data_IF_619682443130
#
_entry.id   IF_619682443130
#
_cell.length_a   1.000
_cell.length_b   1.000
_cell.length_c   1.000
_cell.angle_alpha   90.00
_cell.angle_beta   90.00
_cell.angle_gamma   90.00
#
_symmetry.space_group_name_H-M   'P 1'
#
loop_
_entity.id
_entity.type
_entity.pdbx_description
1 polymer ?
#
# COMPACT_ATOMS: atom_id res chain seq x y z
N UNK A 1 -59.01 -28.90 -7.10
CA UNK A 1 -58.38 -29.09 -8.25
C UNK A 1 -57.00 -27.54 -8.35
N UNK A 2 -56.09 -28.07 -7.77
CA UNK A 2 -55.10 -27.02 -7.96
C UNK A 2 -54.07 -27.01 -9.31
N UNK A 3 -54.14 -26.05 -9.67
CA UNK A 3 -53.69 -25.90 -11.13
C UNK A 3 -52.16 -25.32 -10.73
N UNK A 4 -51.03 -25.63 -10.90
CA UNK A 4 -50.02 -25.38 -11.15
C UNK A 4 -49.21 -24.34 -12.01
N UNK A 5 -48.86 -23.31 -11.61
CA UNK A 5 -48.42 -21.92 -11.85
C UNK A 5 -47.00 -22.23 -13.18
N UNK A 6 -47.48 -22.75 -14.16
CA UNK A 6 -45.99 -22.71 -15.00
C UNK A 6 -45.37 -20.99 -15.23
N UNK A 7 -44.58 -20.62 -14.60
CA UNK A 7 -43.83 -19.69 -14.59
C UNK A 7 -42.42 -20.02 -14.79
N UNK A 8 -42.66 -20.04 -16.53
CA UNK A 8 -40.69 -20.54 -17.24
C UNK A 8 -40.04 -19.37 -15.61
N UNK A 9 -38.60 -20.27 -16.04
CA UNK A 9 -37.69 -19.97 -15.34
C UNK A 9 -36.94 -18.71 -16.26
N UNK A 10 -36.82 -17.46 -15.87
CA UNK A 10 -35.79 -16.89 -16.37
C UNK A 10 -34.91 -16.21 -16.12
N UNK A 11 -33.99 -17.59 -15.78
CA UNK A 11 -32.74 -17.87 -15.00
C UNK A 11 -31.76 -18.07 -16.49
N UNK A 12 -31.84 -16.82 -17.44
CA UNK A 12 -30.80 -17.26 -18.18
C UNK A 12 -29.87 -16.31 -17.64
N UNK A 13 -29.03 -17.04 -16.87
CA UNK A 13 -27.07 -16.52 -16.88
C UNK A 13 -26.10 -16.60 -17.57
N UNK A 14 -26.71 -15.94 -18.65
CA UNK A 14 -25.91 -15.36 -19.28
C UNK A 14 -25.19 -14.42 -18.57
N UNK A 15 -24.09 -14.91 -17.84
CA UNK A 15 -22.93 -14.07 -17.62
C UNK A 15 -22.37 -14.25 -18.75
N UNK A 16 -21.79 -13.35 -19.64
CA UNK A 16 -21.57 -12.69 -20.74
C UNK A 16 -19.42 -13.48 -20.52
N UNK A 17 -19.56 -14.46 -21.14
CA UNK A 17 -17.68 -14.82 -20.86
C UNK A 17 -16.79 -13.61 -20.64
N UNK A 18 -17.04 -12.17 -21.06
CA UNK A 18 -16.05 -11.01 -21.09
C UNK A 18 -16.80 -9.97 -19.95
N UNK A 19 -17.57 -10.58 -19.13
CA UNK A 19 -18.00 -9.62 -17.75
C UNK A 19 -17.00 -9.49 -16.46
N UNK A 20 -15.96 -9.92 -16.68
CA UNK A 20 -14.98 -9.97 -15.87
C UNK A 20 -13.84 -8.87 -16.08
N UNK A 21 -13.34 -7.59 -15.41
CA UNK A 21 -12.68 -6.16 -15.46
C UNK A 21 -11.33 -6.98 -15.82
N UNK A 22 -11.35 -7.44 -17.36
CA UNK A 22 -9.22 -7.54 -17.37
C UNK A 22 -8.44 -6.99 -17.12
N UNK A 23 -8.45 -6.58 -16.06
CA UNK A 23 -6.58 -5.56 -15.71
C UNK A 23 -5.89 -6.96 -15.81
N UNK A 24 -4.95 -6.69 -16.48
CA UNK A 24 -3.86 -7.41 -16.54
C UNK A 24 -2.83 -7.84 -14.95
N UNK A 25 -2.01 -8.95 -14.97
CA UNK A 25 -1.88 -8.77 -13.91
C UNK A 25 -0.54 -7.76 -13.46
N UNK A 26 -0.02 -7.21 -14.20
CA UNK A 26 0.69 -6.08 -14.28
C UNK A 26 0.30 -4.68 -13.49
N UNK A 27 -0.96 -4.77 -14.14
CA UNK A 27 -1.82 -3.71 -13.44
C UNK A 27 -2.37 -3.72 -12.00
N UNK A 28 -2.75 -4.99 -12.19
CA UNK A 28 -2.88 -5.81 -10.44
C UNK A 28 -1.63 -5.40 -9.34
N UNK A 29 -0.65 -5.81 -9.79
CA UNK A 29 0.30 -5.23 -9.04
C UNK A 29 0.98 -3.64 -8.86
N UNK A 30 0.61 -3.33 -9.62
CA UNK A 30 0.54 -1.46 -10.04
C UNK A 30 0.01 -1.18 -8.72
N UNK A 31 -1.74 -1.74 -8.86
CA UNK A 31 -2.50 -0.69 -7.33
C UNK A 31 -2.23 -1.53 -6.59
N UNK A 32 -1.68 -2.82 -6.42
CA UNK A 32 -1.32 -3.62 -4.97
C UNK A 32 0.13 -2.38 -4.14
N UNK A 33 1.20 -2.30 -5.29
CA UNK A 33 2.13 -1.66 -4.72
C UNK A 33 1.80 -0.29 -4.50
N UNK A 34 0.95 0.69 -5.32
CA UNK A 34 0.63 2.04 -4.66
C UNK A 34 -0.13 1.97 -3.75
N UNK A 35 -1.11 1.03 -3.12
CA UNK A 35 -1.47 0.59 -1.86
C UNK A 35 -0.55 0.75 -0.98
N UNK A 36 0.32 -0.31 -0.48
CA UNK A 36 1.27 -0.50 0.33
C UNK A 36 2.28 0.86 0.17
N UNK A 37 2.48 1.74 -0.74
CA UNK A 37 3.26 2.43 -0.52
C UNK A 37 2.60 3.80 0.39
N UNK A 38 1.12 3.95 -0.33
CA UNK A 38 0.66 4.89 -0.01
C UNK A 38 0.43 4.27 1.68
N UNK A 39 -0.13 3.83 2.27
CA UNK A 39 0.02 2.99 3.75
C UNK A 39 1.29 3.56 4.54
N UNK A 40 2.37 2.99 3.66
CA UNK A 40 3.32 3.62 4.15
C UNK A 40 3.92 4.79 4.43
N UNK A 41 3.91 6.07 3.22
CA UNK A 41 3.74 7.37 3.35
C UNK A 41 2.50 7.92 4.61
N UNK A 42 1.58 7.10 4.68
CA UNK A 42 0.64 7.79 5.72
C UNK A 42 1.21 7.47 6.92
N UNK A 43 1.72 6.20 7.34
CA UNK A 43 2.88 6.10 8.93
C UNK A 43 4.02 6.91 8.97
N UNK A 44 4.53 7.08 7.78
CA UNK A 44 5.77 8.11 7.61
C UNK A 44 5.38 9.26 7.92
N UNK A 45 4.22 9.99 7.59
CA UNK A 45 3.97 11.22 8.00
C UNK A 45 3.39 11.47 9.44
N UNK A 46 2.94 10.14 10.40
CA UNK A 46 2.80 10.06 11.26
C UNK A 46 3.89 10.09 12.43
N UNK A 47 4.90 9.47 11.90
CA UNK A 47 6.50 9.51 12.44
C UNK A 47 6.91 10.77 12.61
N UNK A 48 6.66 11.77 11.36
CA UNK A 48 7.50 12.63 11.32
C UNK A 48 6.83 13.68 12.29
N UNK A 49 5.59 13.61 12.21
CA UNK A 49 4.70 14.48 13.09
C UNK A 49 5.20 14.14 14.81
N UNK A 50 5.61 13.38 15.06
CA UNK A 50 5.52 12.35 16.66
C UNK A 50 7.59 12.82 17.15
N UNK A 51 7.96 12.84 15.91
CA UNK A 51 9.27 12.16 16.14
C UNK A 51 10.40 13.93 15.69
N UNK A 52 10.03 13.50 14.55
CA UNK A 52 10.95 15.05 13.55
C UNK A 52 12.36 14.40 13.61
N UNK A 53 12.45 13.17 13.22
CA UNK A 53 13.22 12.39 12.64
C UNK A 53 13.94 12.72 11.49
N UNK A 54 15.32 12.93 11.51
CA UNK A 54 16.05 13.68 9.99
C UNK A 54 15.99 12.20 9.14
N UNK A 55 15.33 12.75 7.49
CA UNK A 55 15.58 11.55 6.72
C UNK A 55 14.00 11.31 6.54
N UNK A 56 13.32 11.14 7.44
CA UNK A 56 11.47 10.75 7.38
C UNK A 56 11.12 11.94 5.70
N UNK A 57 11.68 13.21 5.76
CA UNK A 57 11.23 14.09 4.94
C UNK A 57 11.34 14.17 3.35
N UNK A 58 12.41 13.74 3.21
CA UNK A 58 13.08 13.08 1.78
C UNK A 58 12.36 11.90 1.36
N UNK A 59 12.25 10.67 2.64
CA UNK A 59 11.62 9.67 2.36
C UNK A 59 10.24 9.58 1.90
N UNK A 60 9.57 10.48 3.02
CA UNK A 60 7.98 11.06 2.13
C UNK A 60 8.10 11.39 0.97
N UNK A 61 9.09 12.36 0.50
CA UNK A 61 8.59 12.86 -0.93
C UNK A 61 8.81 11.55 -2.31
N UNK A 62 10.04 10.98 -1.61
CA UNK A 62 10.31 9.31 -2.48
C UNK A 62 9.18 8.90 -2.91
N UNK A 63 8.54 8.43 -1.55
CA UNK A 63 7.57 7.40 -1.47
C UNK A 63 6.26 8.13 -2.50
N UNK A 64 5.79 9.41 -2.14
CA UNK A 64 5.12 10.58 -3.14
C UNK A 64 5.07 10.09 -4.44
N UNK A 65 6.18 10.42 -4.89
CA UNK A 65 7.13 10.48 -5.70
C UNK A 65 6.76 9.42 -6.78
N UNK A 66 6.83 8.33 -5.87
CA UNK A 66 7.05 6.62 -6.61
C UNK A 66 5.55 6.92 -6.81
N UNK A 67 4.70 6.77 -6.03
CA UNK A 67 2.97 6.55 -5.76
C UNK A 67 2.89 7.06 -7.20
N UNK A 68 2.95 8.61 -7.47
CA UNK A 68 2.31 9.42 -8.45
C UNK A 68 2.96 8.82 -9.80
N UNK A 69 4.24 8.35 -9.76
CA UNK A 69 4.58 7.49 -11.09
C UNK A 69 3.56 5.77 -11.33
N UNK A 70 2.98 5.31 -10.16
CA UNK A 70 2.32 4.19 -10.18
C UNK A 70 0.53 4.67 -10.90
N UNK A 71 0.60 5.80 -9.90
CA UNK A 71 -1.52 6.12 -10.04
C UNK A 71 -1.37 7.19 -11.35
N UNK A 72 -0.28 7.79 -11.64
CA UNK A 72 -0.43 9.33 -12.87
C UNK A 72 -0.99 10.43 -11.64
N UNK A 73 -0.61 10.52 -10.34
CA UNK A 73 -1.07 11.55 -9.91
C UNK A 73 -1.04 11.55 -8.59
N UNK A 74 -0.06 12.59 -7.93
CA UNK A 74 0.06 12.79 -6.38
C UNK A 74 -1.11 12.26 -5.28
N UNK A 75 -0.80 11.06 -4.55
CA UNK A 75 -1.54 10.93 -3.21
C UNK A 75 -1.52 12.18 -2.35
N UNK A 76 -3.20 12.10 -1.97
CA UNK A 76 -3.50 12.89 -0.87
C UNK A 76 -2.97 12.10 0.12
N UNK A 77 -2.35 13.69 1.20
CA UNK A 77 -2.11 13.21 2.24
C UNK A 77 -2.42 14.56 3.30
N UNK A 78 -2.99 13.13 4.70
CA UNK A 78 -3.90 13.98 5.51
C UNK A 78 -2.96 13.66 6.70
N UNK A 79 -2.76 14.52 6.91
CA UNK A 79 -1.95 15.11 8.13
C UNK A 79 -3.35 14.42 9.69
N UNK A 80 -3.05 13.35 9.88
CA UNK A 80 -4.21 13.27 11.10
C UNK A 80 -3.63 13.07 12.12
N UNK A 81 -3.39 14.16 13.42
CA UNK A 81 -2.23 13.64 14.40
C UNK A 81 -3.01 12.74 15.78
N UNK A 82 -2.08 11.74 15.95
CA UNK A 82 -2.34 10.58 16.56
C UNK A 82 -2.10 11.06 18.19
N UNK A 83 -3.09 10.71 18.91
CA UNK A 83 -2.95 10.58 20.39
C UNK A 83 -1.65 9.66 21.04
N UNK A 84 -0.91 9.79 21.91
CA UNK A 84 -0.31 8.70 22.52
C UNK A 84 0.78 8.22 21.52
N UNK A 85 2.09 8.88 21.02
CA UNK A 85 2.98 8.31 19.98
C UNK A 85 4.12 6.97 20.56
N UNK A 86 3.36 5.89 20.26
CA UNK A 86 4.22 4.78 20.32
C UNK A 86 4.94 4.21 19.10
N UNK A 87 6.03 5.20 19.02
CA UNK A 87 7.46 5.24 18.30
C UNK A 87 7.56 4.08 17.86
N UNK A 88 8.07 2.82 18.50
CA UNK A 88 8.47 1.65 18.28
C UNK A 88 7.36 0.97 17.43
N UNK A 89 5.70 0.99 17.84
CA UNK A 89 4.63 0.36 16.90
C UNK A 89 4.84 0.85 16.16
N UNK A 90 5.01 2.35 15.72
CA UNK A 90 4.96 2.86 14.21
C UNK A 90 5.91 2.51 13.36
N UNK A 91 7.24 2.49 14.26
CA UNK A 91 8.82 1.55 13.26
C UNK A 91 8.17 0.19 12.92
N UNK A 92 7.80 -0.93 13.27
CA UNK A 92 7.15 -1.80 13.39
C UNK A 92 6.70 -2.19 12.29
N UNK A 93 5.20 -0.84 12.05
CA UNK A 93 4.40 -0.75 11.09
C UNK A 93 4.90 -0.81 9.57
N UNK A 94 5.80 0.25 9.59
CA UNK A 94 6.23 0.94 8.53
C UNK A 94 7.53 -0.15 8.08
N UNK A 95 7.81 -0.46 8.70
CA UNK A 95 8.83 -2.01 8.35
C UNK A 95 8.21 -2.98 7.62
N UNK A 96 7.13 -3.45 8.35
CA UNK A 96 6.08 -4.45 7.89
C UNK A 96 5.79 -4.31 6.05
N UNK A 97 5.35 -2.68 6.74
CA UNK A 97 4.61 -2.50 5.17
C UNK A 97 5.73 -2.09 4.05
N UNK A 98 6.87 -1.70 4.14
CA UNK A 98 7.81 -1.58 3.33
C UNK A 98 8.22 -3.43 2.74
N UNK A 99 7.93 -4.38 3.57
CA UNK A 99 8.40 -5.46 3.14
C UNK A 99 7.66 -6.34 2.12
N UNK A 100 6.48 -5.48 2.54
CA UNK A 100 5.08 -6.12 1.15
C UNK A 100 5.28 -5.38 0.57
N UNK A 101 5.33 -4.15 0.34
CA UNK A 101 6.01 -3.60 -1.03
C UNK A 101 7.27 -3.72 -1.76
N UNK A 102 8.44 -4.25 -1.11
CA UNK A 102 9.19 -5.07 -1.60
C UNK A 102 9.33 -6.28 -2.46
N UNK A 103 8.11 -7.11 -1.68
CA UNK A 103 7.89 -8.51 -2.48
C UNK A 103 6.51 -7.92 -3.98
N UNK A 104 6.18 -7.29 -3.63
CA UNK A 104 5.29 -6.33 -4.97
C UNK A 104 5.83 -5.98 -6.10
N UNK A 105 6.86 -5.37 -5.54
CA UNK A 105 7.78 -4.35 -6.35
C UNK A 105 8.69 -5.51 -6.88
N UNK A 106 9.48 -6.95 -5.93
CA UNK A 106 10.30 -7.27 -7.43
C UNK A 106 9.20 -8.65 -8.08
N UNK A 107 8.12 -8.60 -7.62
CA UNK A 107 7.22 -9.55 -8.39
C UNK A 107 6.93 -8.67 -9.59
N UNK A 108 6.79 -6.98 -9.79
CA UNK A 108 6.62 -6.03 -10.61
C UNK A 108 7.84 -6.53 -11.57
N UNK A 109 8.97 -6.43 -11.41
CA UNK A 109 10.30 -6.41 -11.59
C UNK A 109 10.76 -4.83 -11.57
N UNK A 110 10.27 -4.17 -10.62
CA UNK A 110 9.97 -2.69 -10.50
C UNK A 110 11.34 -2.44 -9.57
N UNK A 111 12.34 -2.43 -10.29
CA UNK A 111 13.71 -2.43 -9.48
C UNK A 111 13.85 -0.63 -8.40
N UNK A 112 13.30 0.04 -9.03
CA UNK A 112 13.30 1.72 -8.50
C UNK A 112 12.72 1.25 -6.92
N UNK A 113 10.93 0.65 -7.34
CA UNK A 113 10.70 0.33 -6.10
C UNK A 113 10.92 -0.48 -5.09
N UNK A 114 11.47 -1.38 -5.60
CA UNK A 114 12.17 -2.60 -4.38
C UNK A 114 13.08 -1.78 -3.71
N UNK A 115 14.05 -1.14 -4.48
CA UNK A 115 15.32 -0.67 -3.55
C UNK A 115 14.76 0.37 -2.62
N UNK A 116 13.58 1.24 -3.21
CA UNK A 116 12.99 2.30 -2.26
C UNK A 116 12.64 1.30 -0.87
N UNK A 117 11.98 0.26 -1.15
CA UNK A 117 11.24 -0.19 -0.40
C UNK A 117 12.10 -1.23 0.65
N UNK A 118 13.63 -1.44 0.23
CA UNK A 118 14.58 -2.38 1.20
C UNK A 118 15.17 -1.45 1.83
N UNK A 119 15.82 -0.06 1.28
CA UNK A 119 15.84 1.13 2.10
C UNK A 119 15.03 1.61 3.73
N UNK A 120 14.01 1.83 2.78
CA UNK A 120 12.31 1.87 4.08
C UNK A 120 12.58 1.00 5.34
N UNK A 121 13.00 -0.12 4.65
CA UNK A 121 12.24 -1.12 5.46
C UNK A 121 13.77 -1.22 7.11
N UNK A 122 14.81 -1.12 5.79
CA UNK A 122 16.53 -1.06 6.44
C UNK A 122 15.92 0.20 7.58
N UNK A 123 15.92 1.36 7.47
CA UNK A 123 15.83 2.34 8.15
C UNK A 123 14.68 2.17 9.33
N UNK A 124 13.59 1.66 9.16
CA UNK A 124 12.84 1.52 10.28
C UNK A 124 13.70 0.23 11.20
N UNK A 125 14.14 -0.75 10.46
CA UNK A 125 14.60 -1.51 11.48
C UNK A 125 15.81 -1.19 12.57
N UNK A 126 16.86 -0.54 11.98
CA UNK A 126 17.57 0.71 12.64
C UNK A 126 16.83 1.08 13.92
N UNK A 127 15.93 2.17 13.70
CA UNK A 127 15.19 2.74 14.30
C UNK A 127 14.16 2.23 15.81
N UNK A 128 14.14 0.68 15.56
CA UNK A 128 13.52 -0.38 16.49
C UNK A 128 14.96 -0.85 17.57
N UNK A 129 15.84 -0.62 17.05
CA UNK A 129 17.67 -1.23 17.58
C UNK A 129 17.71 -0.34 18.93
N UNK A 130 17.52 -0.92 19.87
CA UNK A 130 17.94 -0.54 21.32
C UNK A 130 19.58 0.20 21.10
N UNK A 131 19.38 1.30 21.49
CA UNK A 131 20.64 1.72 21.52
C UNK A 131 21.50 1.31 22.57
N UNK A 132 22.65 -0.08 22.23
CA UNK A 132 23.46 0.03 23.40
C UNK A 132 24.02 0.93 23.80
N UNK A 133 24.21 0.89 25.11
CA UNK A 133 24.17 1.90 26.39
C UNK A 133 25.64 1.29 26.73
#
# INVERSE_FOLDING_TARGET
MYEPIRTKSVHTTAADPGAFPHRSREEELDIQLASHLAALLAVTDELRAAAGTPGLDEAAEELAAQIARLRGGAPVRSAVAVHEPHLVTLHQRAHALAGRALVVAASRADTAAAILAARRMEFHAREMEPVAA
#
